data_IF_185496606246
#
_entry.id   IF_185496606246
#
_cell.length_a   1.000
_cell.length_b   1.000
_cell.length_c   1.000
_cell.angle_alpha   90.00
_cell.angle_beta   90.00
_cell.angle_gamma   90.00
#
_symmetry.space_group_name_H-M   'P 1'
#
loop_
_entity.id
_entity.type
_entity.pdbx_description
1 polymer ?
#
# COMPACT_ATOMS: atom_id res chain seq x y z
N UNK A 1 -19.73 6.15 4.77
CA UNK A 1 -20.37 4.67 5.25
C UNK A 1 -21.53 4.90 4.13
N UNK A 2 -21.91 5.98 3.90
CA UNK A 2 -23.37 5.37 2.96
C UNK A 2 -22.65 4.56 1.25
N UNK A 3 -21.51 5.14 0.81
CA UNK A 3 -21.45 3.88 0.00
C UNK A 3 -20.86 2.40 0.32
N UNK A 4 -20.54 2.25 1.37
CA UNK A 4 -20.45 0.82 1.84
C UNK A 4 -21.75 0.11 1.34
N UNK A 5 -22.96 1.10 2.09
CA UNK A 5 -24.03 0.16 2.35
C UNK A 5 -24.67 0.23 0.78
N UNK A 6 -24.20 1.07 -0.13
CA UNK A 6 -24.37 0.96 -1.22
C UNK A 6 -23.71 -0.07 -2.49
N UNK A 7 -22.83 -0.79 -1.71
CA UNK A 7 -21.54 -1.59 -2.45
C UNK A 7 -22.24 -2.61 -1.70
N UNK A 8 -22.65 -2.94 -0.62
CA UNK A 8 -23.34 -4.06 -0.34
C UNK A 8 -24.63 -4.47 -0.97
N UNK A 9 -25.36 -3.38 -1.35
CA UNK A 9 -26.84 -3.30 -1.95
C UNK A 9 -26.36 -4.15 -3.63
N UNK A 10 -25.21 -3.81 -4.19
CA UNK A 10 -24.60 -4.26 -5.41
C UNK A 10 -24.28 -5.72 -5.50
N UNK A 11 -23.84 -5.84 -4.06
CA UNK A 11 -23.23 -7.87 -3.87
C UNK A 11 -24.37 -8.65 -3.49
N UNK A 12 -25.79 -7.72 -2.81
CA UNK A 12 -26.83 -8.55 -2.87
C UNK A 12 -27.67 -8.62 -3.77
N UNK A 13 -27.47 -7.69 -4.67
CA UNK A 13 -28.26 -8.03 -6.17
C UNK A 13 -27.30 -8.81 -7.04
N UNK A 14 -26.11 -9.38 -6.78
CA UNK A 14 -25.35 -10.36 -7.83
C UNK A 14 -24.48 -9.51 -8.36
N UNK A 15 -24.15 -8.07 -8.41
CA UNK A 15 -23.84 -7.93 -9.11
C UNK A 15 -22.03 -7.86 -8.95
N UNK A 16 -21.90 -8.07 -8.23
CA UNK A 16 -20.12 -8.15 -7.73
C UNK A 16 -19.95 -8.99 -6.51
N UNK A 17 -19.16 -9.60 -6.29
CA UNK A 17 -18.83 -10.68 -5.82
C UNK A 17 -17.81 -9.43 -3.96
N UNK A 18 -17.18 -8.34 -4.38
CA UNK A 18 -16.01 -7.03 -4.30
C UNK A 18 -16.17 -6.19 -4.72
N UNK A 19 -15.65 -4.70 -4.11
CA UNK A 19 -15.97 -3.89 -4.13
C UNK A 19 -14.78 -2.83 -3.97
N UNK A 20 -13.12 -2.56 -3.75
CA UNK A 20 -12.95 -1.77 -3.63
C UNK A 20 -12.83 -0.33 -3.41
N UNK A 21 -13.74 0.24 -2.21
CA UNK A 21 -14.09 1.42 -2.33
C UNK A 21 -12.56 2.88 -1.56
N UNK A 22 -12.32 3.81 -2.13
CA UNK A 22 -11.83 4.43 -0.99
C UNK A 22 -11.50 5.46 -1.12
N UNK A 23 -11.10 6.66 0.06
CA UNK A 23 -10.79 7.76 0.02
C UNK A 23 -9.84 8.54 0.59
N UNK A 24 -9.48 9.80 -0.06
CA UNK A 24 -8.24 10.74 -0.17
C UNK A 24 -8.08 11.75 1.11
N UNK A 25 -6.99 11.39 1.87
CA UNK A 25 -6.63 12.40 2.58
C UNK A 25 -5.78 13.21 1.37
N UNK A 26 -6.48 15.04 2.52
CA UNK A 26 -5.11 16.04 2.27
C UNK A 26 -4.78 16.79 2.96
N UNK A 27 -3.40 16.83 3.27
CA UNK A 27 -2.24 17.59 3.86
C UNK A 27 -1.69 18.73 3.64
N UNK A 28 -1.84 19.92 3.97
CA UNK A 28 -0.75 20.90 3.37
C UNK A 28 0.00 20.40 4.02
N UNK A 29 1.44 20.95 3.38
CA UNK A 29 3.17 20.69 3.95
C UNK A 29 3.91 21.20 2.89
N UNK A 30 5.13 21.84 3.92
CA UNK A 30 6.29 22.24 3.00
C UNK A 30 7.45 21.15 3.25
N UNK A 31 7.45 19.88 4.01
CA UNK A 31 7.92 18.83 3.99
C UNK A 31 8.96 18.90 2.32
N UNK A 32 10.38 18.33 2.24
CA UNK A 32 10.94 17.85 1.10
C UNK A 32 10.26 16.76 0.83
N UNK A 33 9.57 16.40 -0.60
CA UNK A 33 9.53 15.17 -0.44
C UNK A 33 10.28 13.74 -0.09
N UNK A 34 11.44 14.29 -0.61
CA UNK A 34 13.10 13.25 -0.42
C UNK A 34 13.03 12.99 1.33
N UNK A 35 12.53 14.42 2.28
CA UNK A 35 13.03 14.07 3.46
C UNK A 35 11.65 12.93 4.09
N UNK A 36 10.30 13.38 3.55
CA UNK A 36 9.54 12.41 4.23
C UNK A 36 9.79 10.62 3.06
N UNK A 37 10.50 10.56 2.66
CA UNK A 37 10.83 9.10 1.52
C UNK A 37 11.92 8.90 2.41
N UNK A 38 12.92 9.53 3.33
CA UNK A 38 13.66 8.77 4.11
C UNK A 38 13.12 8.75 5.46
N UNK A 39 12.08 9.19 5.92
CA UNK A 39 11.58 8.53 7.15
C UNK A 39 10.55 7.54 6.37
N UNK A 40 9.66 7.69 5.83
CA UNK A 40 9.39 5.72 5.72
C UNK A 40 10.17 5.18 5.41
N UNK A 41 11.64 5.50 4.78
CA UNK A 41 12.45 4.14 4.53
C UNK A 41 12.97 3.49 5.77
N UNK A 42 12.74 4.49 7.06
CA UNK A 42 13.00 4.30 8.41
C UNK A 42 12.07 3.54 9.10
N UNK A 43 10.87 3.91 9.26
CA UNK A 43 9.57 3.75 9.76
C UNK A 43 8.33 2.85 8.91
N UNK A 44 8.67 2.48 7.77
CA UNK A 44 7.57 1.38 7.30
C UNK A 44 8.64 1.15 6.04
N UNK A 45 8.96 0.34 5.97
CA UNK A 45 9.99 -0.31 4.91
C UNK A 45 9.27 -1.06 4.13
N UNK A 46 8.91 -1.57 2.69
CA UNK A 46 8.19 -1.86 2.28
C UNK A 46 9.22 -3.00 0.66
N UNK A 47 8.74 -3.64 0.12
CA UNK A 47 9.50 -4.42 -0.85
C UNK A 47 9.76 -3.05 -2.48
N UNK A 48 8.86 -2.80 -2.52
CA UNK A 48 8.63 -1.30 -3.32
C UNK A 48 8.76 -0.18 -2.50
N UNK A 49 10.19 0.71 -3.17
CA UNK A 49 10.01 2.13 -2.19
C UNK A 49 10.90 2.74 -3.34
N UNK A 50 9.96 4.02 -3.91
CA UNK A 50 10.79 5.00 -4.70
C UNK A 50 9.88 6.18 -4.35
N UNK A 51 10.91 7.20 -4.78
CA UNK A 51 10.30 8.60 -5.35
C UNK A 51 10.62 8.36 -6.70
N UNK A 52 9.22 9.38 -7.42
CA UNK A 52 9.06 9.70 -8.83
C UNK A 52 9.30 11.08 -8.92
N UNK A 53 9.83 12.03 -9.47
CA UNK A 53 9.79 13.11 -9.49
C UNK A 53 9.26 13.50 -11.01
N UNK A 54 7.98 14.22 -11.53
CA UNK A 54 7.66 14.28 -12.58
C UNK A 54 7.94 16.32 -12.55
N UNK A 55 6.97 16.55 -13.51
CA UNK A 55 7.38 18.09 -13.51
C UNK A 55 6.30 18.42 -12.64
N UNK A 56 5.04 18.46 -12.23
CA UNK A 56 4.69 19.31 -10.88
C UNK A 56 3.92 18.72 -10.29
N UNK A 57 4.24 17.25 -9.94
CA UNK A 57 4.18 16.00 -9.65
C UNK A 57 5.27 15.25 -8.55
N UNK A 58 5.61 15.11 -7.56
CA UNK A 58 6.40 14.34 -6.99
C UNK A 58 5.46 12.66 -6.20
N UNK A 59 5.48 11.44 -6.49
CA UNK A 59 5.25 10.17 -5.77
C UNK A 59 6.55 10.05 -5.10
N UNK A 60 6.13 9.42 -3.36
CA UNK A 60 6.91 9.20 -2.47
C UNK A 60 6.21 7.69 -2.21
N UNK A 61 6.51 6.38 -2.46
CA UNK A 61 5.60 5.35 -2.13
C UNK A 61 6.42 4.27 -1.82
N UNK A 62 5.94 3.30 -0.69
CA UNK A 62 6.65 2.36 0.29
C UNK A 62 5.35 1.20 -0.22
N UNK A 63 5.13 0.72 -1.03
CA UNK A 63 3.91 -0.42 -2.14
C UNK A 63 4.84 -1.47 -1.42
N UNK A 64 3.85 -2.30 -0.66
CA UNK A 64 4.24 -3.84 -0.18
C UNK A 64 3.71 -5.52 -1.14
N UNK A 65 3.10 -4.53 -2.37
CA UNK A 65 2.06 -5.42 -3.16
C UNK A 65 2.88 -5.29 -4.59
N UNK A 66 3.85 -6.41 -5.21
CA UNK A 66 3.96 -6.64 -6.62
C UNK A 66 2.46 -6.91 -7.17
N UNK A 67 2.90 -6.16 -8.41
CA UNK A 67 1.88 -6.38 -9.58
C UNK A 67 2.10 -7.67 -10.50
N UNK A 68 2.96 -7.21 -11.08
CA UNK A 68 3.45 -8.15 -12.26
C UNK A 68 4.65 -8.14 -12.52
N UNK A 69 5.35 -9.31 -12.64
CA UNK A 69 7.12 -9.33 -13.07
C UNK A 69 7.10 -9.88 -14.22
N UNK A 70 7.94 -9.49 -15.00
CA UNK A 70 8.19 -10.62 -15.98
C UNK A 70 9.72 -10.68 -16.55
N UNK A 71 10.49 -11.93 -16.30
CA UNK A 71 11.80 -12.10 -16.54
C UNK A 71 12.18 -13.40 -17.48
N UNK A 72 12.29 -12.93 -18.62
CA UNK A 72 12.50 -13.93 -20.00
C UNK A 72 11.40 -13.90 -20.55
N UNK A 73 10.75 -15.46 -20.41
CA UNK A 73 9.11 -15.72 -20.48
C UNK A 73 8.83 -15.95 -19.68
N UNK A 74 9.03 -15.75 -18.48
CA UNK A 74 8.17 -16.10 -17.20
C UNK A 74 7.62 -14.68 -16.88
N UNK A 75 6.16 -15.15 -16.86
CA UNK A 75 5.75 -13.89 -16.39
C UNK A 75 4.78 -14.34 -14.96
N UNK A 76 5.11 -13.77 -13.48
CA UNK A 76 4.63 -14.32 -12.43
C UNK A 76 4.08 -13.11 -11.56
N UNK A 77 2.80 -13.29 -10.67
CA UNK A 77 1.95 -12.38 -9.55
C UNK A 77 2.23 -12.65 -8.50
N UNK A 78 2.24 -11.99 -7.26
CA UNK A 78 1.96 -12.44 -5.73
C UNK A 78 0.85 -12.05 -5.37
N UNK A 79 -0.28 -12.83 -4.86
CA UNK A 79 -1.68 -12.00 -4.12
C UNK A 79 -1.13 -12.24 -2.23
N UNK A 80 -1.20 -11.00 -2.12
CA UNK A 80 -1.25 -11.08 -0.72
C UNK A 80 -2.60 -11.23 0.28
N UNK A 81 -2.91 -11.69 0.96
CA UNK A 81 -3.82 -11.38 1.65
C UNK A 81 -3.95 -11.92 3.02
N UNK A 82 -4.83 -11.75 3.86
CA UNK A 82 -4.65 -11.91 5.65
C UNK A 82 -3.71 -11.18 5.92
N UNK A 83 -3.87 -10.70 7.36
CA UNK A 83 -2.65 -9.93 7.78
C UNK A 83 -3.01 -10.42 9.64
N UNK A 84 -1.84 -10.45 10.26
CA UNK A 84 -1.53 -10.61 11.65
C UNK A 84 -0.66 -9.73 11.83
N UNK A 85 -0.88 -9.76 13.06
CA UNK A 85 0.69 -8.70 14.07
C UNK A 85 1.52 -9.77 14.43
N UNK A 86 2.86 -9.50 14.21
CA UNK A 86 3.92 -10.61 14.94
C UNK A 86 3.75 -10.87 16.40
N UNK A 87 4.05 -11.71 16.76
CA UNK A 87 4.21 -11.97 17.77
C UNK A 87 5.31 -11.85 19.03
N UNK A 88 5.23 -11.78 20.49
CA UNK A 88 6.28 -11.06 21.39
C UNK A 88 7.44 -12.00 21.22
N UNK A 89 6.20 -13.71 21.40
CA UNK A 89 7.64 -14.58 21.29
C UNK A 89 7.34 -15.62 20.10
N UNK A 90 8.43 -16.61 19.96
CA UNK A 90 8.26 -17.29 18.96
C UNK A 90 6.92 -18.25 18.66
N UNK A 91 6.32 -18.78 19.95
CA UNK A 91 5.97 -19.88 20.55
C UNK A 91 4.30 -18.83 19.97
N UNK A 92 4.40 -17.61 20.52
CA UNK A 92 3.31 -16.73 20.31
C UNK A 92 2.96 -16.33 18.60
N UNK A 93 3.80 -15.86 18.22
CA UNK A 93 4.43 -15.90 16.37
C UNK A 93 3.55 -17.08 15.94
N UNK A 94 3.78 -18.60 16.16
CA UNK A 94 3.41 -19.72 15.40
C UNK A 94 1.87 -19.99 15.77
N UNK A 95 1.27 -19.43 17.27
CA UNK A 95 0.06 -19.66 17.11
C UNK A 95 -0.71 -18.49 16.23
N UNK A 96 -0.48 -16.99 16.39
CA UNK A 96 -0.98 -16.29 15.27
C UNK A 96 -0.90 -16.68 13.90
N UNK A 97 0.16 -17.43 13.09
CA UNK A 97 0.39 -17.86 11.59
C UNK A 97 -0.52 -19.44 11.67
N UNK A 98 -0.57 -20.30 13.02
CA UNK A 98 -1.73 -20.94 13.08
C UNK A 98 -3.17 -20.64 12.96
N UNK A 99 -3.74 -19.39 13.63
CA UNK A 99 -4.71 -18.73 13.45
C UNK A 99 -5.29 -18.34 12.19
N UNK A 100 -4.04 -17.50 11.69
CA UNK A 100 -4.47 -17.16 10.53
C UNK A 100 -4.48 -18.24 9.52
N UNK A 101 -3.77 -19.34 9.52
CA UNK A 101 -4.02 -20.30 8.34
C UNK A 101 -5.40 -21.29 8.47
N UNK A 102 -5.84 -21.19 9.87
CA UNK A 102 -7.04 -21.60 9.98
C UNK A 102 -8.59 -20.70 9.84
N UNK A 103 -8.10 -19.21 9.58
CA UNK A 103 -8.91 -18.06 9.36
C UNK A 103 -9.92 -18.57 7.95
N UNK A 104 -11.18 -18.69 8.06
CA UNK A 104 -11.90 -19.07 6.56
C UNK A 104 -12.34 -18.36 6.01
N UNK A 105 -12.94 -17.00 6.74
CA UNK A 105 -13.38 -15.05 5.81
C UNK A 105 -11.49 -15.04 4.90
N UNK A 106 -10.69 -15.22 6.16
CA UNK A 106 -9.04 -15.12 4.95
C UNK A 106 -8.25 -15.75 4.35
N UNK A 107 -9.05 -17.36 4.46
CA UNK A 107 -8.82 -18.46 3.47
C UNK A 107 -9.33 -17.62 2.21
N UNK A 108 -10.81 -17.94 2.18
CA UNK A 108 -11.85 -17.31 1.06
C UNK A 108 -11.29 -16.26 0.34
N UNK A 109 -11.11 -15.33 0.99
CA UNK A 109 -10.62 -14.01 0.08
C UNK A 109 -9.45 -14.63 -0.82
N UNK A 110 -8.37 -15.08 0.13
CA UNK A 110 -7.15 -15.25 -0.37
C UNK A 110 -7.09 -16.40 -1.72
N UNK A 111 -7.68 -17.07 -1.44
CA UNK A 111 -8.24 -17.88 -2.83
C UNK A 111 -8.94 -17.31 -4.37
N UNK A 112 -9.66 -16.44 -3.70
CA UNK A 112 -10.62 -15.56 -4.99
C UNK A 112 -9.44 -14.85 -5.52
N UNK A 113 -8.84 -14.13 -4.60
CA UNK A 113 -7.18 -13.28 -5.21
C UNK A 113 -6.41 -13.88 -6.13
N UNK A 114 -6.00 -15.27 -5.73
CA UNK A 114 -5.10 -15.96 -6.48
C UNK A 114 -6.27 -16.51 -7.65
N UNK A 115 -7.56 -16.52 -7.83
CA UNK A 115 -8.12 -16.81 -8.87
C UNK A 115 -8.23 -15.50 -9.80
N UNK A 116 -8.06 -14.97 -9.44
CA UNK A 116 -8.49 -13.35 -10.21
C UNK A 116 -7.28 -13.12 -10.63
N UNK A 117 -5.41 -13.37 -10.18
CA UNK A 117 -4.50 -13.70 -10.95
C UNK A 117 -4.34 -14.93 -11.95
N UNK A 118 -5.05 -16.02 -11.53
CA UNK A 118 -4.59 -16.89 -12.47
C UNK A 118 -5.34 -16.80 -13.62
N UNK A 119 -6.62 -15.69 -13.63
CA UNK A 119 -7.29 -15.23 -15.05
C UNK A 119 -7.08 -14.15 -15.52
N UNK A 120 -5.87 -13.14 -14.63
CA UNK A 120 -5.16 -11.90 -15.51
C UNK A 120 -3.75 -12.86 -16.43
N UNK A 121 -3.38 -13.59 -15.44
CA UNK A 121 -2.22 -14.55 -16.53
C UNK A 121 -2.94 -15.10 -17.47
N UNK A 122 -3.95 -15.56 -17.38
CA UNK A 122 -4.42 -16.06 -18.43
C UNK A 122 -4.90 -15.77 -19.96
N UNK A 123 -4.86 -14.32 -20.10
CA UNK A 123 -4.90 -13.54 -21.45
C UNK A 123 -3.45 -13.49 -21.70
N UNK A 124 -2.35 -13.83 -21.27
CA UNK A 124 -1.22 -13.71 -22.04
C UNK A 124 -0.20 -14.76 -22.07
N UNK A 125 -0.52 -15.88 -20.36
CA UNK A 125 0.10 -16.70 -20.83
C UNK A 125 -0.24 -17.97 -21.64
N UNK A 126 0.77 -18.79 -22.06
CA UNK A 126 0.47 -20.25 -23.03
C UNK A 126 -0.78 -21.13 -21.87
N UNK A 127 -1.83 -21.40 -22.70
CA UNK A 127 -2.50 -22.84 -22.30
C UNK A 127 -1.85 -23.64 -21.79
N UNK A 128 -2.11 -24.07 -20.04
CA UNK A 128 -1.49 -25.22 -19.54
C UNK A 128 -0.50 -24.72 -19.11
N UNK A 129 -0.27 -23.73 -19.05
CA UNK A 129 1.62 -23.27 -18.49
C UNK A 129 1.17 -22.56 -16.97
N UNK A 130 -0.26 -21.83 -16.51
CA UNK A 130 -0.24 -21.52 -15.55
C UNK A 130 -0.19 -22.45 -14.46
N UNK A 131 0.18 -21.95 -13.09
CA UNK A 131 0.74 -22.77 -11.95
C UNK A 131 0.63 -21.63 -10.77
N UNK A 132 0.37 -22.01 -9.32
CA UNK A 132 0.78 -21.63 -8.07
C UNK A 132 1.90 -22.54 -7.94
N UNK A 133 3.03 -21.52 -7.86
CA UNK A 133 4.53 -22.27 -7.19
C UNK A 133 4.61 -22.61 -5.72
N UNK A 134 3.76 -21.10 -5.12
CA UNK A 134 3.80 -21.45 -3.90
C UNK A 134 1.68 -20.86 -3.32
N UNK A 135 1.38 -21.87 -2.24
CA UNK A 135 0.06 -21.33 -1.89
C UNK A 135 -0.07 -21.39 -0.70
N UNK A 136 -0.83 -20.53 -0.27
CA UNK A 136 -0.97 -19.92 1.33
C UNK A 136 0.14 -20.15 1.87
N UNK A 137 1.48 -19.84 1.27
CA UNK A 137 2.54 -19.71 2.48
C UNK A 137 2.43 -18.37 3.35
N UNK A 138 3.24 -18.16 4.67
CA UNK A 138 2.94 -17.52 5.37
C UNK A 138 4.51 -16.64 5.40
N UNK A 139 4.47 -15.18 4.95
CA UNK A 139 5.37 -14.14 5.01
C UNK A 139 5.80 -13.62 6.24
N UNK A 140 6.33 -13.62 7.01
CA UNK A 140 6.80 -12.57 8.04
C UNK A 140 7.73 -11.67 7.89
N UNK A 141 7.23 -10.13 8.47
CA UNK A 141 7.84 -9.00 7.86
C UNK A 141 8.10 -8.52 9.21
N UNK A 142 8.46 -7.11 9.58
CA UNK A 142 8.85 -6.46 10.65
C UNK A 142 7.90 -6.73 11.61
N UNK A 143 6.61 -6.09 11.81
CA UNK A 143 5.42 -5.71 12.18
C UNK A 143 4.04 -6.50 11.63
N UNK A 144 4.24 -7.42 11.14
CA UNK A 144 3.10 -8.21 10.32
C UNK A 144 3.43 -9.68 9.91
N UNK A 145 2.46 -10.47 9.57
CA UNK A 145 2.76 -11.80 8.76
C UNK A 145 1.51 -11.68 8.16
N UNK A 146 1.45 -12.49 6.81
CA UNK A 146 0.50 -12.44 5.55
C UNK A 146 0.57 -13.78 4.90
N UNK A 147 -0.52 -14.11 4.90
CA UNK A 147 -0.71 -15.10 3.43
C UNK A 147 -0.50 -14.72 2.33
N UNK A 148 0.44 -15.14 1.73
CA UNK A 148 0.99 -15.16 0.25
C UNK A 148 0.83 -16.14 -0.59
N UNK A 149 0.92 -15.81 -1.77
CA UNK A 149 1.02 -16.91 -2.94
C UNK A 149 1.89 -16.41 -3.83
N UNK A 150 2.26 -17.24 -5.06
CA UNK A 150 2.90 -17.20 -6.01
C UNK A 150 2.21 -18.06 -7.26
N UNK A 151 1.48 -16.83 -8.52
CA UNK A 151 1.37 -17.68 -9.33
C UNK A 151 2.11 -17.34 -10.34
N UNK A 152 2.38 -17.80 -11.27
CA UNK A 152 3.20 -17.76 -12.57
C UNK A 152 2.48 -18.43 -13.67
N UNK A 153 3.34 -18.07 -15.14
CA UNK A 153 3.02 -18.62 -16.41
C UNK A 153 4.14 -18.18 -17.52
N UNK A 154 4.09 -19.17 -18.20
CA UNK A 154 4.63 -18.72 -19.71
C UNK A 154 4.09 -17.89 -20.30
N UNK A 155 5.22 -16.46 -20.95
CA UNK A 155 4.29 -15.60 -21.74
C UNK A 155 4.19 -15.62 -23.25
N UNK A 156 3.37 -16.23 -23.18
CA UNK A 156 3.08 -16.09 -25.04
C UNK A 156 3.85 -15.59 -25.91
N UNK A 157 4.55 -16.50 -27.43
CA UNK A 157 5.29 -15.52 -27.46
C UNK A 157 4.89 -14.26 -28.87
N UNK A 158 3.54 -14.23 -28.53
CA UNK A 158 2.61 -13.13 -29.73
C UNK A 158 2.78 -11.90 -28.69
N UNK A 159 3.05 -12.12 -27.59
CA UNK A 159 3.06 -11.16 -26.40
C UNK A 159 3.95 -10.70 -25.47
N UNK A 160 3.80 -9.38 -25.50
CA UNK A 160 5.06 -8.73 -24.60
C UNK A 160 5.05 -8.54 -22.92
N UNK A 161 5.68 -7.50 -22.60
CA UNK A 161 5.21 -7.24 -21.02
C UNK A 161 4.54 -6.41 -20.91
N UNK A 162 4.11 -5.37 -21.76
CA UNK A 162 2.72 -4.33 -22.11
C UNK A 162 1.58 -5.65 -21.74
N UNK A 163 1.89 -6.47 -22.96
CA UNK A 163 0.57 -6.73 -23.15
C UNK A 163 0.19 -7.82 -21.15
N UNK A 164 1.31 -7.57 -20.34
CA UNK A 164 1.43 -8.71 -19.40
C UNK A 164 1.04 -7.85 -18.38
N UNK A 165 1.46 -6.38 -18.54
CA UNK A 165 0.89 -5.48 -17.31
C UNK A 165 -0.77 -4.74 -17.52
N UNK A 166 -0.85 -4.95 -19.12
CA UNK A 166 -2.39 -4.65 -19.27
C UNK A 166 -3.48 -5.48 -18.84
N UNK A 167 -2.80 -6.49 -18.71
CA UNK A 167 -3.83 -7.95 -17.98
C UNK A 167 -4.25 -8.09 -16.75
N UNK A 168 -3.31 -7.19 -15.92
CA UNK A 168 -3.34 -7.53 -14.45
C UNK A 168 -3.59 -6.09 -14.15
N UNK A 169 -3.92 -5.10 -15.10
CA UNK A 169 -4.22 -3.30 -14.49
C UNK A 169 -5.56 -3.28 -14.81
N UNK A 170 -6.40 -2.81 -14.11
CA UNK A 170 -6.25 -2.48 -12.39
C UNK A 170 -5.73 -3.36 -11.73
N UNK A 171 -5.39 -4.33 -10.59
CA UNK A 171 -5.17 -4.77 -10.10
C UNK A 171 -6.57 -5.23 -9.15
N UNK A 172 -6.99 -6.15 -9.23
CA UNK A 172 -8.37 -6.99 -8.65
C UNK A 172 -8.54 -7.09 -7.00
N UNK A 173 -6.93 -6.41 -6.53
CA UNK A 173 -7.00 -6.17 -5.15
C UNK A 173 -7.28 -4.94 -4.69
N UNK A 174 -7.22 -4.30 -5.83
CA UNK A 174 -7.90 -2.26 -5.64
C UNK A 174 -8.91 -2.10 -6.74
N UNK A 175 -9.77 -2.82 -7.12
CA UNK A 175 -10.60 -2.75 -7.72
C UNK A 175 -12.27 -3.46 -7.36
N UNK A 176 -11.73 -4.85 -7.75
CA UNK A 176 -12.97 -5.80 -6.58
C UNK A 176 -12.94 -7.16 -7.97
N UNK A 177 -14.11 -7.65 -7.85
CA UNK A 177 -14.36 -8.91 -9.13
C UNK A 177 -15.95 -9.42 -8.86
N UNK A 178 -16.36 -9.54 -10.04
CA UNK A 178 -16.13 -8.95 -11.37
C UNK A 178 -15.53 -7.89 -11.69
N UNK A 179 -13.98 -7.49 -12.43
CA UNK A 179 -13.03 -6.47 -12.27
C UNK A 179 -13.77 -4.93 -13.19
N UNK A 180 -14.48 -5.68 -14.11
CA UNK A 180 -15.19 -4.42 -15.03
C UNK A 180 -16.43 -4.09 -14.38
N UNK A 181 -17.70 -4.55 -13.78
CA UNK A 181 -18.38 -4.45 -13.10
C UNK A 181 -18.18 -3.60 -11.89
N UNK A 182 -17.02 -4.01 -10.92
CA UNK A 182 -16.43 -2.80 -9.81
C UNK A 182 -15.90 -1.88 -10.27
N UNK A 183 -15.24 -1.80 -11.56
CA UNK A 183 -14.90 -0.64 -11.95
C UNK A 183 -15.95 0.70 -11.95
N UNK A 184 -17.11 0.22 -12.85
CA UNK A 184 -18.61 0.96 -12.88
C UNK A 184 -19.30 1.25 -11.60
N UNK A 185 -19.04 0.55 -10.67
CA UNK A 185 -19.70 0.74 -9.48
C UNK A 185 -18.64 1.84 -8.51
N UNK A 186 -17.33 1.94 -8.71
CA UNK A 186 -16.37 2.50 -8.19
C UNK A 186 -16.65 3.88 -8.65
N UNK A 187 -16.58 3.98 -9.96
CA UNK A 187 -16.73 5.04 -10.77
C UNK A 187 -18.03 6.22 -10.14
N UNK A 188 -19.11 5.35 -9.76
CA UNK A 188 -20.24 6.06 -9.67
C UNK A 188 -20.06 6.38 -8.25
N UNK A 189 -19.84 5.75 -7.32
CA UNK A 189 -19.33 6.18 -5.87
C UNK A 189 -18.20 6.58 -5.56
N UNK A 190 -16.98 6.70 -5.86
CA UNK A 190 -16.17 7.69 -5.97
C UNK A 190 -16.26 9.47 -6.28
N UNK A 191 -16.58 9.87 -7.07
CA UNK A 191 -16.67 10.63 -7.82
C UNK A 191 -15.33 11.72 -7.79
N UNK A 192 -14.86 11.18 -7.95
CA UNK A 192 -13.28 11.59 -7.82
C UNK A 192 -12.35 10.65 -9.04
N UNK A 193 -11.57 11.04 -10.20
CA UNK A 193 -10.21 10.41 -9.97
C UNK A 193 -9.26 10.03 -9.08
N UNK A 194 -8.79 8.80 -9.22
CA UNK A 194 -7.90 8.30 -8.84
C UNK A 194 -6.78 8.58 -8.61
N UNK A 195 -6.24 9.36 -10.00
CA UNK A 195 -5.22 9.19 -10.93
C UNK A 195 -3.77 8.25 -10.63
N UNK A 196 -3.04 8.36 -10.09
CA UNK A 196 -2.12 7.32 -9.82
C UNK A 196 -2.27 6.13 -8.67
N UNK A 197 -3.40 7.02 -7.44
CA UNK A 197 -3.57 5.11 -6.75
C UNK A 197 -4.26 4.05 -7.63
N UNK A 198 -4.20 3.01 -7.00
CA UNK A 198 -4.71 1.80 -7.62
C UNK A 198 -4.14 1.84 -9.47
N UNK A 199 -2.93 2.56 -9.57
CA UNK A 199 -2.56 2.90 -10.87
C UNK A 199 -0.58 1.27 -10.44
N UNK A 200 -0.04 1.33 -11.44
CA UNK A 200 1.61 0.40 -11.57
C UNK A 200 2.31 1.46 -11.48
N UNK A 201 3.74 1.47 -11.24
CA UNK A 201 4.65 2.15 -10.73
C UNK A 201 6.00 0.84 -10.89
N UNK A 202 6.88 1.02 -11.57
CA UNK A 202 7.94 -0.09 -11.70
C UNK A 202 8.98 0.19 -12.59
N UNK A 203 9.68 -0.50 -13.34
CA UNK A 203 10.46 -0.39 -14.45
C UNK A 203 9.91 -1.76 -15.32
N UNK A 204 10.39 -0.98 -16.95
CA UNK A 204 10.65 -1.58 -17.55
C UNK A 204 12.45 -1.55 -18.72
N UNK A 205 12.84 -2.89 -18.08
CA UNK A 205 14.15 -3.22 -19.06
C UNK A 205 13.79 -3.38 -20.81
N UNK A 206 15.06 -2.88 -21.20
CA UNK A 206 15.50 -2.95 -22.41
C UNK A 206 15.85 -4.63 -22.75
N UNK A 207 15.89 -5.54 -21.68
CA UNK A 207 15.92 -6.68 -22.12
C UNK A 207 14.80 -7.52 -21.93
N UNK A 208 13.77 -6.55 -22.13
CA UNK A 208 12.32 -7.28 -22.35
C UNK A 208 11.91 -7.51 -20.83
N UNK A 209 12.89 -7.53 -19.85
CA UNK A 209 12.08 -7.64 -18.48
C UNK A 209 11.36 -6.37 -17.55
N UNK A 210 10.28 -7.23 -16.44
CA UNK A 210 9.59 -5.96 -15.88
C UNK A 210 9.44 -6.36 -14.46
N UNK A 211 9.48 -5.47 -13.99
CA UNK A 211 8.63 -5.47 -12.26
C UNK A 211 8.07 -4.41 -11.68
N UNK A 212 7.01 -4.53 -11.70
CA UNK A 212 6.01 -4.05 -11.14
C UNK A 212 5.06 -3.80 -9.53
N UNK A 213 4.99 -2.68 -9.00
CA UNK A 213 3.79 -2.70 -8.03
C UNK A 213 2.39 -2.01 -8.25
N UNK A 214 1.64 -2.23 -7.40
CA UNK A 214 0.76 -1.37 -6.99
C UNK A 214 0.77 -0.20 -6.94
N UNK A 215 0.06 0.80 -7.05
CA UNK A 215 0.35 1.95 -6.84
C UNK A 215 -0.38 2.28 -5.36
N UNK A 216 0.08 1.95 -4.51
CA UNK A 216 -0.28 2.59 -2.89
C UNK A 216 0.36 2.57 -1.95
N UNK A 217 0.10 2.83 -0.60
CA UNK A 217 0.59 3.29 0.15
C UNK A 217 1.66 4.39 -0.02
N UNK A 218 0.88 5.22 -0.74
CA UNK A 218 1.96 6.40 -1.77
C UNK A 218 1.37 7.77 -1.44
N UNK A 219 2.22 8.97 -1.44
CA UNK A 219 1.74 9.98 -1.40
C UNK A 219 2.21 11.15 -2.51
N UNK A 220 1.51 11.26 -2.99
CA UNK A 220 1.23 12.49 -4.37
C UNK A 220 1.73 13.88 -3.85
N UNK A 221 2.88 14.26 -4.02
CA UNK A 221 3.14 15.98 -3.53
C UNK A 221 2.92 16.91 -5.08
N UNK A 222 1.79 17.41 -4.41
CA UNK A 222 1.66 18.47 -5.92
C UNK A 222 0.69 20.37 -4.93
N UNK A 223 1.33 21.27 -5.91
CA UNK A 223 1.26 22.61 -5.20
C UNK A 223 1.09 23.18 -4.03
N UNK A 224 2.08 22.63 -2.77
CA UNK A 224 2.24 22.59 -1.54
C UNK A 224 1.29 21.39 -0.72
N UNK A 225 0.72 20.66 -1.55
CA UNK A 225 -0.38 19.70 -0.77
C UNK A 225 0.08 17.96 -0.97
N UNK A 226 0.11 17.46 0.40
CA UNK A 226 0.15 15.45 0.29
C UNK A 226 -1.13 15.37 -0.20
N UNK A 227 -1.09 14.17 -0.54
CA UNK A 227 -2.48 13.40 -1.18
C UNK A 227 -2.13 12.29 -0.69
N UNK A 228 -2.95 11.59 0.22
CA UNK A 228 -2.78 9.38 0.12
C UNK A 228 -4.25 9.31 0.00
N UNK A 229 -3.88 8.08 -0.79
CA UNK A 229 -5.19 7.49 -0.80
C UNK A 229 -5.04 6.37 -0.34
N UNK A 230 -6.37 5.60 0.54
CA UNK A 230 -6.38 4.35 0.73
C UNK A 230 -7.72 3.55 0.44
N UNK A 231 -7.99 2.17 0.43
CA UNK A 231 -9.22 1.64 0.15
C UNK A 231 -9.55 0.61 0.89
N UNK A 232 -10.61 0.13 1.50
CA UNK A 232 -10.99 -1.01 1.45
C UNK A 232 -11.95 -2.11 0.70
N UNK A 233 -11.58 -3.43 0.88
CA UNK A 233 -12.42 -4.10 0.26
C UNK A 233 -13.68 -4.69 0.67
N UNK A 234 -14.64 -4.36 0.22
CA UNK A 234 -15.96 -4.62 0.89
C UNK A 234 -16.97 -5.35 0.16
N UNK A 235 -17.25 -6.36 0.94
CA UNK A 235 -17.61 -7.65 0.72
C UNK A 235 -18.87 -7.70 1.50
N UNK A 236 -19.90 -8.81 1.66
CA UNK A 236 -21.14 -9.19 1.88
C UNK A 236 -21.19 -8.75 3.68
N UNK A 237 -20.30 -8.97 4.03
CA UNK A 237 -20.51 -9.13 6.06
C UNK A 237 -19.76 -7.95 6.40
N UNK A 238 -18.95 -6.68 5.48
CA UNK A 238 -18.65 -5.54 5.88
C UNK A 238 -18.91 -4.81 6.51
N UNK A 239 -18.81 -4.16 7.35
CA UNK A 239 -19.40 -3.53 8.34
C UNK A 239 -18.89 -1.90 8.16
N UNK A 240 -19.67 -0.31 7.79
CA UNK A 240 -19.35 0.47 7.33
C UNK A 240 -18.11 1.24 7.99
N UNK A 241 -18.35 1.30 9.51
CA UNK A 241 -17.23 1.74 10.47
C UNK A 241 -15.85 1.02 10.55
N UNK A 242 -16.07 -0.22 10.81
CA UNK A 242 -14.44 -0.32 10.04
C UNK A 242 -13.90 -0.81 8.69
N UNK A 243 -14.91 -0.44 7.87
CA UNK A 243 -13.95 -0.34 6.52
C UNK A 243 -13.46 1.17 6.43
N UNK A 244 -14.12 1.86 6.94
CA UNK A 244 -13.55 3.66 7.04
C UNK A 244 -12.71 3.99 8.18
N UNK A 245 -12.20 2.92 9.32
CA UNK A 245 -10.87 2.81 10.48
C UNK A 245 -9.94 1.95 9.70
N UNK A 246 -10.02 0.97 8.80
CA UNK A 246 -8.69 0.72 7.85
C UNK A 246 -8.61 1.24 6.89
N UNK A 247 -9.73 2.22 6.32
CA UNK A 247 -8.40 3.01 5.03
C UNK A 247 -8.00 4.03 6.26
N UNK A 248 -8.41 4.51 7.11
CA UNK A 248 -7.37 5.67 8.30
C UNK A 248 -6.12 5.27 8.62
N UNK A 249 -5.87 3.59 9.19
CA UNK A 249 -5.10 2.79 9.55
C UNK A 249 -4.10 2.80 8.41
N UNK A 250 -4.69 2.29 7.24
CA UNK A 250 -4.11 2.41 6.02
C UNK A 250 -2.84 3.84 5.62
N UNK A 251 -3.54 4.72 5.71
CA UNK A 251 -3.29 5.91 5.64
C UNK A 251 -2.38 6.91 6.75
N UNK A 252 -2.40 5.91 7.67
CA UNK A 252 -1.53 6.52 9.28
C UNK A 252 -0.27 6.81 8.58
N UNK A 253 0.44 5.74 8.71
CA UNK A 253 1.92 5.52 8.38
C UNK A 253 2.40 6.60 7.45
N UNK A 254 1.49 6.85 6.45
CA UNK A 254 1.93 7.74 5.69
C UNK A 254 1.82 9.15 6.17
N UNK A 255 0.85 9.64 6.81
CA UNK A 255 0.27 11.02 7.33
C UNK A 255 1.26 11.28 8.51
N UNK A 256 1.59 10.03 9.54
CA UNK A 256 2.70 10.50 10.20
C UNK A 256 4.43 10.79 9.51
N UNK A 257 4.82 10.05 8.77
CA UNK A 257 5.79 10.37 7.94
C UNK A 257 5.89 12.00 7.45
N UNK A 258 4.75 12.02 6.99
CA UNK A 258 4.53 13.51 6.48
C UNK A 258 4.85 14.73 8.02
N UNK A 259 3.99 14.30 8.70
CA UNK A 259 4.37 14.73 9.94
C UNK A 259 5.84 15.15 10.23
N UNK A 260 6.04 13.79 10.61
CA UNK A 260 7.73 13.59 11.32
C UNK A 260 8.90 14.09 10.56
N UNK A 261 8.65 14.42 9.39
CA UNK A 261 9.31 15.16 8.27
C UNK A 261 9.62 16.28 8.75
N UNK A 262 8.13 17.38 8.53
CA UNK A 262 8.02 18.46 9.12
C UNK A 262 8.76 19.09 10.53
N UNK A 263 8.62 18.21 11.08
CA UNK A 263 9.39 18.58 12.66
C UNK A 263 10.75 18.37 12.74
N UNK A 264 11.32 17.51 11.90
CA UNK A 264 12.70 17.44 12.01
C UNK A 264 13.45 18.75 11.01
N UNK A 265 12.67 19.04 9.69
CA UNK A 265 12.67 19.95 8.96
C UNK A 265 13.06 21.64 9.41
N UNK A 266 12.17 21.54 10.77
CA UNK A 266 12.05 22.93 11.46
C UNK A 266 13.14 23.15 12.77
N UNK A 267 13.21 21.86 13.18
CA UNK A 267 14.22 22.03 13.95
C UNK A 267 15.97 21.87 13.14
N UNK A 268 15.96 21.44 11.99
CA UNK A 268 17.55 21.97 11.79
C UNK A 268 17.29 23.45 10.95
N UNK A 269 16.51 24.16 10.31
CA UNK A 269 16.14 25.56 10.44
C UNK A 269 16.14 26.51 11.59
N UNK A 270 15.66 26.25 12.55
CA UNK A 270 15.79 26.45 14.02
C UNK A 270 17.78 26.43 14.30
N UNK A 271 18.15 25.32 14.07
CA UNK A 271 19.55 25.28 14.49
C UNK A 271 20.73 25.87 13.22
N UNK A 272 20.12 26.33 12.26
CA UNK A 272 21.22 26.66 11.01
C UNK A 272 21.36 28.76 11.52
N UNK A 273 20.25 28.93 11.69
CA UNK A 273 19.95 30.68 12.46
C UNK A 273 20.67 30.51 13.84
N UNK A 274 21.96 31.75 13.14
CA UNK A 274 22.89 31.85 14.24
C UNK A 274 22.59 32.33 15.26
N UNK A 275 21.12 32.82 15.59
CA UNK A 275 20.11 33.34 16.81
C UNK A 275 20.04 32.69 17.85
N UNK A 276 19.99 30.69 17.63
CA UNK A 276 19.55 29.82 18.58
C UNK A 276 19.87 30.17 19.93
N UNK A 277 18.93 30.07 20.95
CA UNK A 277 19.57 29.85 22.31
C UNK A 277 20.07 28.89 23.08
N UNK A 278 21.67 28.60 23.03
CA UNK A 278 21.83 27.14 23.68
C UNK A 278 21.35 26.37 24.36
N UNK A 279 19.78 25.45 24.23
CA UNK A 279 19.37 24.89 25.28
C UNK A 279 17.81 24.16 23.98
N UNK A 280 18.18 23.15 24.10
CA UNK A 280 17.01 22.06 23.77
C UNK A 280 15.28 22.48 22.98
N UNK A 281 15.74 21.68 22.06
CA UNK A 281 14.90 22.15 21.05
C UNK A 281 13.53 22.54 21.20
N UNK A 282 12.78 23.83 21.20
CA UNK A 282 11.25 24.26 21.91
C UNK A 282 9.95 23.20 21.85
N UNK A 283 10.12 22.42 22.57
CA UNK A 283 8.67 21.57 22.90
C UNK A 283 7.38 22.15 22.13
N UNK A 284 7.40 21.54 20.77
CA UNK A 284 6.37 21.93 19.83
C UNK A 284 5.10 22.10 20.45
N UNK A 285 4.27 23.22 20.93
CA UNK A 285 3.25 23.47 20.52
C UNK A 285 2.43 23.15 19.62
N UNK A 286 2.04 21.55 19.46
CA UNK A 286 1.32 21.71 18.36
C UNK A 286 0.02 22.23 18.52
N UNK A 287 -0.64 22.41 17.10
CA UNK A 287 -1.93 23.15 16.99
C UNK A 287 -2.20 21.43 16.94
N UNK A 288 -3.38 21.53 18.03
CA UNK A 288 -3.67 19.58 17.92
C UNK A 288 -4.72 20.00 16.72
N UNK A 289 -3.38 19.00 15.67
CA UNK A 289 -4.58 17.94 14.45
C UNK A 289 -6.13 17.17 15.21
N UNK A 290 -7.11 17.29 14.98
CA UNK A 290 -7.94 16.76 14.93
C UNK A 290 -7.76 15.27 14.90
N UNK A 291 -7.78 14.36 16.35
CA UNK A 291 -6.76 13.87 17.11
C UNK A 291 -7.12 12.40 16.46
N UNK A 292 -6.26 11.61 15.22
CA UNK A 292 -5.83 10.19 14.85
C UNK A 292 -5.60 9.50 16.32
N UNK A 293 -6.69 8.41 16.52
CA UNK A 293 -6.20 7.78 17.52
C UNK A 293 -4.39 7.02 17.78
N UNK A 294 -3.49 7.33 18.44
CA UNK A 294 -2.33 7.13 17.59
C UNK A 294 -1.74 5.31 18.96
N UNK A 295 -2.00 4.65 18.71
CA UNK A 295 -1.44 3.31 19.16
C UNK A 295 -0.16 3.41 19.88
N UNK A 296 0.21 2.92 21.05
CA UNK A 296 1.76 3.14 21.68
C UNK A 296 3.17 3.01 20.47
N UNK A 297 2.60 1.97 19.65
CA UNK A 297 3.63 0.92 19.08
C UNK A 297 3.95 1.92 17.78
N UNK A 298 3.43 2.59 17.03
CA UNK A 298 3.55 3.77 15.88
C UNK A 298 3.98 5.15 16.96
N UNK A 299 4.34 5.53 17.86
CA UNK A 299 4.68 6.30 18.50
C UNK A 299 6.37 6.05 18.79
N UNK A 300 6.71 4.67 19.32
CA UNK A 300 7.66 4.30 19.45
C UNK A 300 8.74 4.35 18.26
N UNK A 301 8.01 3.99 17.31
CA UNK A 301 8.76 3.84 15.71
C UNK A 301 9.26 5.10 15.38
N UNK A 302 8.25 6.32 15.31
CA UNK A 302 8.16 7.75 15.03
C UNK A 302 9.45 8.16 16.11
N UNK A 303 9.73 8.06 17.39
CA UNK A 303 10.79 8.53 18.09
C UNK A 303 11.90 8.27 17.85
N UNK A 304 12.26 6.12 17.42
CA UNK A 304 13.20 5.83 17.00
C UNK A 304 13.92 6.69 15.56
N UNK A 305 12.92 6.69 15.11
CA UNK A 305 13.31 7.74 13.66
C UNK A 305 13.87 8.73 13.73
N UNK A 306 13.16 9.52 14.74
CA UNK A 306 14.30 11.20 15.56
C UNK A 306 15.53 11.18 15.91
N UNK A 307 15.35 9.89 16.53
CA UNK A 307 16.66 9.78 17.40
C UNK A 307 17.47 9.38 16.37
N UNK A 308 17.63 8.67 15.72
CA UNK A 308 18.49 7.98 14.40
C UNK A 308 18.80 9.01 12.94
N UNK A 309 17.59 10.29 13.24
CA UNK A 309 18.02 11.37 12.65
C UNK A 309 18.68 12.55 13.07
N UNK A 310 18.32 12.66 14.15
CA UNK A 310 19.69 12.96 15.03
C UNK A 310 20.52 13.15 15.26
N UNK A 311 21.08 11.76 15.20
CA UNK A 311 22.63 11.49 15.53
C UNK A 311 23.21 11.25 14.30
N UNK A 312 22.61 11.18 13.29
CA UNK A 312 23.32 11.25 11.86
C UNK A 312 23.18 12.73 11.75
N UNK A 313 22.76 14.01 12.23
CA UNK A 313 23.18 15.19 11.52
C UNK A 313 24.48 15.53 12.98
N UNK A 314 24.83 15.04 13.34
CA UNK A 314 26.26 15.56 14.06
C UNK A 314 27.28 14.92 13.80
N UNK A 315 27.18 14.13 12.94
CA UNK A 315 28.79 12.88 12.26
C UNK A 315 29.17 13.53 11.02
N UNK A 316 28.30 15.18 10.15
CA UNK A 316 28.16 15.62 9.26
C UNK A 316 29.02 17.19 9.51
#
# INVERSE_FOLDING_TARGET
MDKVERARDYIRGGDIFQVVLSQRFEWQTTADPLDVYRVLRMTNPSPYMYILKMDDETLVGTSPAALVRVNGERVETRPIAGTRPRGRTEEEDLALEEELLKDEKERAEHVMLVDLRRNDLGRVCEFGTIRCDTYMGIERYSHVMHIVSNVSGTLRRDKDFFDSLRSCLPAGTVSGAPKLRAMEIIAELEQEARGAYAGAIGYLGFNGNMDTCNTIRTIIFKGGTAYVQAGAGIVWDSVPEQEYEETVNKAKALLLAIQTAEEIFECREAAASTDAPKGGCPSAKAAEPAALPINGDDYAAVQLGKKLMAERSVSQ
#
